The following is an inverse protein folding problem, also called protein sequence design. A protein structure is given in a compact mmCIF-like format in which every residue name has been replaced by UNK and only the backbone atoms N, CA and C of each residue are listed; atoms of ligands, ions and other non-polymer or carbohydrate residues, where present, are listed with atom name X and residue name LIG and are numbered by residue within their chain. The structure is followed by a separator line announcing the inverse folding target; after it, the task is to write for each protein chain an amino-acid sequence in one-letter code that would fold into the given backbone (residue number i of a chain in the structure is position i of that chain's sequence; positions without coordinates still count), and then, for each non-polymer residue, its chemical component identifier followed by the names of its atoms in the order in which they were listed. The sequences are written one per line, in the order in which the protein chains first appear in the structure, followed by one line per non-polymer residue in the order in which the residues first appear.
data_IF_493464114249
#
_entry.id   IF_493464114249
#
_cell.length_a   1.000
_cell.length_b   1.000
_cell.length_c   1.000
_cell.angle_alpha   90.00
_cell.angle_beta   90.00
_cell.angle_gamma   90.00
#
_symmetry.space_group_name_H-M   'P 1'
#
loop_
_entity.id
_entity.type
_entity.pdbx_description
1 polymer ?
#
# COMPACT_ATOMS: atom_id res chain seq x y z
N UNK A 1 14.61 -94.20 -9.79
CA UNK A 1 14.24 -94.49 -8.46
C UNK A 1 14.20 -92.32 -8.36
N UNK A 2 13.19 -91.67 -9.35
CA UNK A 2 12.13 -90.87 -9.42
C UNK A 2 12.77 -89.99 -8.18
N UNK A 3 12.62 -88.74 -8.88
CA UNK A 3 12.76 -87.29 -8.09
C UNK A 3 11.93 -86.61 -8.19
N UNK A 4 10.55 -87.35 -7.54
CA UNK A 4 9.40 -86.76 -7.28
C UNK A 4 9.09 -86.29 -5.52
N UNK A 5 9.24 -87.26 -4.83
CA UNK A 5 9.53 -86.99 -3.18
C UNK A 5 10.31 -85.91 -2.68
N UNK A 6 10.95 -85.08 -3.47
CA UNK A 6 12.08 -83.82 -3.73
C UNK A 6 10.87 -82.65 -3.77
N UNK A 7 10.11 -82.46 -4.32
CA UNK A 7 9.46 -81.20 -4.69
C UNK A 7 8.13 -80.83 -4.60
N UNK A 8 7.55 -82.54 -3.66
CA UNK A 8 6.38 -82.41 -3.15
C UNK A 8 6.54 -81.72 -1.44
N UNK A 9 7.77 -81.79 -1.14
CA UNK A 9 8.50 -81.85 0.69
C UNK A 9 8.57 -80.06 0.59
N UNK A 10 9.29 -79.32 -0.29
CA UNK A 10 9.28 -77.75 -0.61
C UNK A 10 7.90 -77.53 -0.83
N UNK A 11 7.35 -77.97 -1.89
CA UNK A 11 5.58 -77.22 -2.10
C UNK A 11 4.55 -77.17 -0.67
N UNK A 12 4.65 -78.03 0.18
CA UNK A 12 3.89 -78.37 0.93
C UNK A 12 4.23 -77.27 2.42
N UNK A 13 5.63 -77.15 2.39
CA UNK A 13 6.19 -76.02 3.63
C UNK A 13 5.95 -74.46 2.98
N UNK A 14 6.20 -74.41 1.55
CA UNK A 14 5.18 -72.57 0.96
C UNK A 14 3.57 -73.10 1.66
N UNK A 15 3.15 -73.53 1.70
CA UNK A 15 1.32 -73.31 1.87
C UNK A 15 1.33 -73.99 3.93
N UNK A 16 2.22 -73.83 4.25
CA UNK A 16 1.73 -73.70 6.02
C UNK A 16 1.43 -72.13 5.84
N UNK A 17 0.20 -72.33 5.67
CA UNK A 17 -0.73 -71.25 6.63
C UNK A 17 -0.38 -70.76 8.08
N UNK A 18 0.33 -69.23 7.56
CA UNK A 18 0.54 -68.58 8.90
C UNK A 18 -0.52 -68.91 10.44
N UNK A 19 -0.10 -69.73 10.76
CA UNK A 19 -1.23 -70.18 11.91
C UNK A 19 -0.71 -68.66 12.63
N UNK A 20 -1.66 -67.80 13.06
CA UNK A 20 -1.01 -66.52 13.46
C UNK A 20 -1.34 -66.97 14.95
N UNK A 21 -0.25 -67.21 15.73
CA UNK A 21 -0.42 -67.92 17.14
C UNK A 21 -0.69 -67.28 17.86
N UNK A 22 -1.14 -66.06 17.52
CA UNK A 22 -1.35 -64.64 18.70
C UNK A 22 -3.12 -65.37 19.16
N UNK A 23 -3.49 -65.92 18.96
CA UNK A 23 -5.10 -65.81 19.24
C UNK A 23 -4.96 -67.09 20.36
N UNK A 24 -4.23 -67.64 20.27
CA UNK A 24 -3.68 -69.28 21.80
C UNK A 24 -4.41 -68.51 22.64
N UNK A 25 -3.41 -67.88 23.38
CA UNK A 25 -3.03 -67.38 24.76
C UNK A 25 -4.73 -66.65 25.30
N UNK A 26 -5.39 -66.96 26.37
CA UNK A 26 -6.43 -65.96 26.52
C UNK A 26 -6.53 -64.52 27.06
N UNK A 27 -4.92 -64.31 27.66
CA UNK A 27 -4.19 -63.27 28.22
C UNK A 27 -3.85 -62.07 27.09
N UNK A 28 -3.43 -62.75 25.72
CA UNK A 28 -2.84 -61.78 24.79
C UNK A 28 -4.51 -61.19 23.69
N UNK A 29 -5.42 -62.37 23.68
CA UNK A 29 -6.47 -62.15 22.96
C UNK A 29 -7.18 -60.81 23.82
N UNK A 30 -7.03 -60.47 25.36
CA UNK A 30 -8.05 -59.88 26.29
C UNK A 30 -7.20 -58.36 26.10
N UNK A 31 -6.16 -58.25 26.10
CA UNK A 31 -4.51 -57.43 25.79
C UNK A 31 -5.24 -56.56 24.37
N UNK A 32 -5.40 -57.65 23.61
CA UNK A 32 -5.92 -57.25 22.01
C UNK A 32 -6.73 -56.04 22.11
N UNK A 33 -7.98 -57.23 22.74
CA UNK A 33 -9.34 -56.26 22.41
C UNK A 33 -9.59 -55.13 23.44
N UNK A 34 -8.80 -55.43 25.16
CA UNK A 34 -8.42 -53.68 25.24
C UNK A 34 -7.88 -52.89 24.62
N UNK A 35 -7.11 -53.15 24.26
CA UNK A 35 -6.01 -52.04 22.85
C UNK A 35 -6.83 -51.82 22.08
N UNK A 36 -7.72 -52.49 21.77
CA UNK A 36 -8.78 -51.73 20.56
C UNK A 36 -9.75 -50.90 20.71
N UNK A 37 -10.14 -51.61 21.68
CA UNK A 37 -11.42 -50.65 22.65
C UNK A 37 -10.95 -49.15 23.35
N UNK A 38 -9.63 -49.28 23.79
CA UNK A 38 -8.68 -48.27 24.44
C UNK A 38 -8.23 -47.38 22.77
N UNK A 39 -7.91 -47.81 21.70
CA UNK A 39 -7.82 -46.81 20.92
C UNK A 39 -9.18 -46.09 19.92
N UNK A 40 -10.35 -47.16 19.82
CA UNK A 40 -11.69 -46.66 19.44
C UNK A 40 -12.04 -45.69 20.27
N UNK A 41 -12.07 -45.64 21.91
CA UNK A 41 -12.61 -44.82 22.70
C UNK A 41 -11.60 -43.54 22.57
N UNK A 42 -10.37 -43.48 22.47
CA UNK A 42 -9.75 -42.25 22.53
C UNK A 42 -9.74 -41.43 20.71
N UNK A 43 -10.05 -42.21 20.02
CA UNK A 43 -10.74 -41.93 18.71
C UNK A 43 -12.16 -40.98 18.73
N UNK A 44 -13.16 -41.80 19.28
CA UNK A 44 -14.42 -41.40 19.59
C UNK A 44 -14.54 -40.22 20.92
N UNK A 45 -13.48 -39.93 21.53
CA UNK A 45 -13.22 -38.83 22.38
C UNK A 45 -12.55 -37.22 21.80
N UNK A 46 -11.90 -38.13 21.17
CA UNK A 46 -11.31 -37.03 20.19
C UNK A 46 -12.11 -36.47 19.14
N UNK A 47 -13.15 -37.05 18.36
CA UNK A 47 -14.10 -36.97 17.73
C UNK A 47 -15.59 -36.17 18.58
N UNK A 48 -15.49 -36.34 19.65
CA UNK A 48 -16.53 -35.39 20.72
C UNK A 48 -15.61 -34.27 20.64
N UNK A 49 -14.68 -34.12 21.59
CA UNK A 49 -14.05 -33.30 22.14
C UNK A 49 -13.57 -31.95 21.00
N UNK A 50 -13.12 -32.64 19.76
CA UNK A 50 -12.31 -31.84 18.88
C UNK A 50 -13.15 -30.45 18.33
N UNK A 51 -14.51 -30.95 17.95
CA UNK A 51 -15.71 -30.13 17.32
C UNK A 51 -15.98 -28.47 18.27
N UNK A 52 -16.22 -29.20 19.86
CA UNK A 52 -16.18 -28.21 20.55
C UNK A 52 -15.33 -27.92 20.99
N UNK A 53 -13.95 -27.90 21.23
CA UNK A 53 -12.99 -27.18 21.19
C UNK A 53 -12.90 -26.63 19.74
N UNK A 54 -13.04 -26.43 18.90
CA UNK A 54 -13.04 -25.81 17.75
C UNK A 54 -14.44 -24.83 17.55
N UNK A 55 -15.95 -25.12 18.08
CA UNK A 55 -16.38 -24.07 18.63
C UNK A 55 -16.09 -23.34 19.23
N UNK A 56 -16.19 -23.11 20.61
CA UNK A 56 -15.33 -22.56 21.71
C UNK A 56 -14.20 -21.83 21.28
N UNK A 57 -13.30 -22.35 20.24
CA UNK A 57 -12.28 -21.21 19.61
C UNK A 57 -12.67 -20.87 18.43
N UNK A 58 -13.52 -21.00 17.61
CA UNK A 58 -14.17 -20.31 16.38
C UNK A 58 -14.43 -18.99 17.25
N UNK A 59 -15.86 -19.26 17.93
CA UNK A 59 -16.62 -18.53 19.14
C UNK A 59 -15.76 -17.25 19.39
N UNK A 60 -14.66 -17.97 20.43
CA UNK A 60 -13.30 -16.83 20.78
C UNK A 60 -13.22 -15.74 19.84
N UNK A 61 -12.51 -16.63 18.65
CA UNK A 61 -11.96 -15.73 17.99
C UNK A 61 -13.12 -14.57 17.24
N UNK A 62 -14.49 -15.37 16.90
CA UNK A 62 -15.22 -13.92 16.13
C UNK A 62 -15.15 -13.00 17.17
N UNK A 63 -15.69 -13.15 18.44
CA UNK A 63 -16.03 -12.38 19.75
C UNK A 63 -14.46 -11.41 19.80
N UNK A 64 -13.48 -11.73 19.72
CA UNK A 64 -12.30 -11.38 19.80
C UNK A 64 -12.27 -10.07 18.69
N UNK A 65 -12.40 -10.76 17.14
CA UNK A 65 -12.69 -9.59 15.86
C UNK A 65 -13.56 -8.94 16.16
N UNK A 66 -15.16 -9.04 16.74
CA UNK A 66 -15.88 -8.10 16.66
C UNK A 66 -15.42 -6.72 17.73
N UNK A 67 -15.00 -7.33 19.03
CA UNK A 67 -14.05 -6.66 20.05
C UNK A 67 -13.11 -5.69 19.31
N UNK A 68 -12.22 -6.18 18.07
CA UNK A 68 -11.32 -5.35 17.26
C UNK A 68 -11.83 -4.59 16.17
N UNK A 69 -12.88 -4.82 15.87
CA UNK A 69 -13.48 -4.01 14.46
C UNK A 69 -13.88 -3.06 16.01
N UNK A 70 -14.73 -2.94 16.86
CA UNK A 70 -15.73 -2.25 17.54
C UNK A 70 -14.69 -0.81 18.25
N UNK A 71 -13.33 -1.22 18.71
CA UNK A 71 -12.02 -0.33 19.55
C UNK A 71 -11.64 0.29 18.14
N UNK A 72 -11.52 -0.27 16.71
CA UNK A 72 -11.29 -0.06 15.95
C UNK A 72 -12.42 1.60 15.19
N UNK A 73 -13.39 1.13 15.14
CA UNK A 73 -14.68 2.02 14.84
C UNK A 73 -14.44 3.30 15.79
N UNK A 74 -14.20 3.04 16.87
CA UNK A 74 -14.60 4.28 18.02
C UNK A 74 -12.78 4.80 17.78
N UNK A 75 -11.72 4.16 17.76
CA UNK A 75 -10.39 5.07 17.68
C UNK A 75 -10.69 5.78 16.40
N UNK A 76 -11.33 5.48 14.65
CA UNK A 76 -11.39 6.09 13.60
C UNK A 76 -12.35 6.99 13.98
N UNK A 77 -13.67 7.10 14.69
CA UNK A 77 -14.77 8.43 15.11
C UNK A 77 -13.76 9.32 16.22
N UNK A 78 -12.83 9.12 16.78
CA UNK A 78 -11.99 9.74 17.43
C UNK A 78 -11.09 10.66 16.95
N UNK A 79 -10.50 10.12 15.77
CA UNK A 79 -9.35 10.96 15.21
C UNK A 79 -10.11 12.32 14.50
N UNK A 80 -9.38 13.24 14.20
CA UNK A 80 -10.02 14.83 13.22
C UNK A 80 -9.59 14.33 12.15
N UNK A 81 -9.60 13.11 11.66
CA UNK A 81 -9.16 12.59 9.96
C UNK A 81 -9.55 11.26 9.70
N UNK A 82 -9.93 11.50 8.53
CA UNK A 82 -10.14 9.94 8.18
C UNK A 82 -9.14 9.57 7.17
N UNK A 83 -9.04 8.07 7.15
CA UNK A 83 -8.13 7.14 6.32
C UNK A 83 -8.87 7.38 5.45
N UNK A 84 -8.69 7.37 4.02
CA UNK A 84 -9.16 7.31 2.71
C UNK A 84 -8.58 6.78 1.51
N UNK A 85 -8.67 5.77 0.80
CA UNK A 85 -8.68 4.85 -0.28
C UNK A 85 -8.77 5.70 -1.85
N UNK A 86 -8.00 7.08 -1.79
CA UNK A 86 -8.56 7.90 -2.49
C UNK A 86 -8.74 7.53 -4.28
N UNK A 87 -7.81 6.91 -4.38
CA UNK A 87 -7.65 6.31 -6.04
C UNK A 87 -9.03 5.16 -6.09
N UNK A 88 -9.54 4.66 -5.12
CA UNK A 88 -10.52 3.78 -4.81
C UNK A 88 -12.00 4.58 -4.97
N UNK A 89 -11.53 5.37 -3.81
CA UNK A 89 -12.66 5.82 -3.94
C UNK A 89 -13.57 6.68 -5.02
N UNK A 90 -12.91 7.64 -5.75
CA UNK A 90 -12.63 8.21 -6.97
C UNK A 90 -12.73 7.20 -8.06
N UNK A 91 -13.02 6.31 -8.16
CA UNK A 91 -13.91 4.67 -9.16
C UNK A 91 -12.09 4.36 -10.00
N UNK A 92 -11.30 4.87 -9.62
CA UNK A 92 -9.95 4.49 -10.89
C UNK A 92 -10.03 2.71 -11.02
N UNK A 93 -9.99 2.06 -11.90
CA UNK A 93 -9.83 0.50 -12.21
C UNK A 93 -8.99 0.22 -13.05
N UNK A 94 -8.24 -0.77 -12.41
CA UNK A 94 -7.12 -1.40 -13.95
C UNK A 94 -8.32 -1.93 -15.02
N UNK A 95 -7.55 -1.47 -16.37
CA UNK A 95 -8.61 -1.98 -17.30
C UNK A 95 -8.47 -3.73 -17.49
N UNK A 96 -6.83 -4.56 -17.32
CA UNK A 96 -6.95 -6.07 -16.85
C UNK A 96 -6.45 -6.13 -15.54
N UNK A 97 -7.38 -7.72 -15.15
CA UNK A 97 -6.84 -8.12 -13.72
C UNK A 97 -5.69 -8.48 -13.93
N UNK A 98 -4.55 -8.65 -12.82
CA UNK A 98 -3.43 -9.67 -13.45
C UNK A 98 -3.32 -10.76 -13.05
N UNK A 99 -3.24 -11.89 -13.21
CA UNK A 99 -2.66 -13.05 -12.57
C UNK A 99 -1.72 -12.99 -11.77
N UNK A 100 -2.12 -12.92 -10.83
CA UNK A 100 -1.27 -12.54 -9.46
C UNK A 100 -0.41 -13.70 -9.15
N UNK A 101 -0.87 -14.93 -9.44
CA UNK A 101 -0.13 -16.07 -9.42
C UNK A 101 1.53 -16.29 -10.45
N UNK A 102 0.94 -15.38 -11.38
CA UNK A 102 2.10 -15.46 -12.35
C UNK A 102 3.19 -13.82 -12.33
N UNK A 103 2.68 -12.89 -11.71
CA UNK A 103 3.23 -11.69 -12.01
C UNK A 103 4.44 -11.92 -11.34
N UNK A 104 5.30 -11.43 -12.38
CA UNK A 104 7.06 -11.15 -12.19
C UNK A 104 7.19 -10.51 -10.82
N UNK A 105 7.88 -10.50 -9.84
CA UNK A 105 8.27 -9.54 -9.14
C UNK A 105 9.03 -7.83 -9.82
N UNK A 106 8.87 -7.09 -9.45
CA UNK A 106 10.00 -5.74 -9.53
C UNK A 106 10.74 -5.78 -9.14
N UNK A 107 12.24 -5.49 -9.42
CA UNK A 107 13.65 -5.25 -9.09
C UNK A 107 14.03 -3.98 -9.72
N UNK A 108 13.47 -3.11 -9.14
CA UNK A 108 14.04 -1.39 -9.47
C UNK A 108 15.49 -1.46 -9.32
N UNK A 109 15.82 -0.77 -10.17
CA UNK A 109 17.19 -0.27 -10.42
C UNK A 109 17.78 0.89 -10.36
N UNK A 110 18.90 1.63 -10.12
CA UNK A 110 18.79 2.99 -9.88
C UNK A 110 20.02 2.86 -11.53
N UNK A 111 19.83 3.71 -12.36
CA UNK A 111 20.38 3.05 -13.60
C UNK A 111 20.98 4.66 -13.99
N UNK A 112 22.11 5.46 -14.13
CA UNK A 112 22.60 6.88 -14.93
C UNK A 112 21.24 7.87 -13.92
N UNK A 113 20.96 8.00 -12.33
CA UNK A 113 20.28 8.71 -11.54
C UNK A 113 18.75 8.31 -11.89
N UNK A 114 18.33 7.51 -12.62
CA UNK A 114 16.66 6.99 -12.96
C UNK A 114 16.51 5.62 -12.53
N UNK A 115 14.87 5.79 -11.99
CA UNK A 115 14.83 4.61 -11.85
C UNK A 115 14.22 3.36 -12.84
N UNK A 116 14.71 2.76 -13.26
CA UNK A 116 14.35 1.49 -13.91
C UNK A 116 13.92 0.31 -12.98
N UNK A 117 12.29 -0.11 -13.39
CA UNK A 117 11.67 -0.77 -12.59
C UNK A 117 11.43 -2.09 -13.56
N UNK A 118 12.50 -2.55 -13.99
CA UNK A 118 12.31 -3.47 -15.24
C UNK A 118 10.64 -4.24 -15.73
N UNK A 119 10.49 -3.65 -15.78
CA UNK A 119 9.09 -4.03 -16.58
C UNK A 119 8.85 -2.85 -17.73
N UNK A 120 9.58 -2.18 -18.12
CA UNK A 120 9.63 -1.41 -19.49
C UNK A 120 9.52 0.06 -19.23
N UNK A 121 9.30 0.40 -17.69
CA UNK A 121 8.74 1.53 -17.82
C UNK A 121 10.22 2.24 -16.68
N UNK A 122 10.92 3.61 -16.92
CA UNK A 122 11.84 4.36 -15.81
C UNK A 122 11.15 5.45 -15.43
N UNK A 123 11.50 5.34 -14.58
CA UNK A 123 11.00 7.27 -13.47
C UNK A 123 12.46 8.02 -13.69
N UNK A 124 12.26 9.09 -14.30
CA UNK A 124 13.36 10.15 -14.55
C UNK A 124 13.23 10.84 -13.93
N UNK A 125 14.38 11.54 -13.05
CA UNK A 125 14.79 12.79 -11.85
C UNK A 125 15.46 14.00 -13.06
N UNK A 126 14.35 14.50 -13.91
CA UNK A 126 14.46 15.50 -14.34
C UNK A 126 14.80 17.06 -13.26
N UNK A 127 15.90 17.28 -12.58
CA UNK A 127 16.45 17.92 -12.22
C UNK A 127 18.07 17.38 -11.53
N UNK A 128 18.85 18.60 -12.26
CA UNK A 128 20.52 18.21 -11.93
C UNK A 128 20.75 18.98 -10.61
N UNK A 129 20.16 19.27 -9.52
CA UNK A 129 20.71 19.66 -8.36
C UNK A 129 20.46 19.01 -7.66
N UNK A 130 19.93 17.62 -7.72
CA UNK A 130 20.00 16.75 -6.55
C UNK A 130 21.25 16.05 -5.67
N UNK A 131 20.59 15.75 -4.67
CA UNK A 131 21.53 13.96 -4.43
C UNK A 131 20.86 13.52 -3.97
N UNK A 132 21.09 12.18 -3.87
CA UNK A 132 20.14 11.15 -3.33
C UNK A 132 20.71 10.77 -1.54
N UNK A 133 19.67 11.12 -1.02
CA UNK A 133 19.93 10.92 1.03
C UNK A 133 19.93 9.56 0.82
N UNK A 134 18.78 8.82 0.62
CA UNK A 134 18.25 7.24 0.67
C UNK A 134 18.27 6.58 -0.37
N UNK A 135 18.60 5.13 -0.50
CA UNK A 135 17.90 4.42 -1.55
C UNK A 135 18.27 2.71 -1.27
N UNK A 136 16.87 2.08 -1.48
CA UNK A 136 16.56 0.61 -1.15
C UNK A 136 16.21 -0.06 -2.51
N UNK A 137 17.12 0.37 -3.51
CA UNK A 137 17.02 0.01 -4.79
C UNK A 137 17.58 -1.56 -5.04
N UNK A 138 18.74 -1.89 -4.57
CA UNK A 138 19.01 -3.03 -4.40
C UNK A 138 18.53 -4.51 -3.97
N UNK A 139 17.83 -3.82 -2.80
CA UNK A 139 17.32 -4.78 -1.66
C UNK A 139 15.90 -5.05 -1.90
N UNK A 140 15.12 -4.25 -2.63
CA UNK A 140 13.14 -4.01 -2.80
C UNK A 140 13.14 -4.99 -3.38
N UNK A 141 12.30 -6.06 -3.50
CA UNK A 141 11.60 -7.04 -4.35
C UNK A 141 10.18 -6.67 -3.85
N UNK A 142 9.64 -6.24 -5.07
CA UNK A 142 8.06 -6.27 -4.55
C UNK A 142 7.17 -6.93 -6.08
N UNK A 143 6.08 -7.40 -5.79
CA UNK A 143 5.50 -8.50 -6.86
C UNK A 143 3.61 -7.98 -6.22
N UNK A 144 3.17 -7.75 -7.18
CA UNK A 144 2.00 -7.55 -7.42
C UNK A 144 1.18 -8.01 -6.52
N UNK A 145 0.14 -7.57 -5.71
CA UNK A 145 -0.87 -8.66 -4.73
C UNK A 145 -1.81 -8.12 -5.28
N UNK A 146 -3.01 -9.06 -5.61
CA UNK A 146 -5.02 -8.95 -4.98
C UNK A 146 -5.15 -8.46 -4.22
N UNK A 147 -6.20 -7.22 -4.05
CA UNK A 147 -7.01 -6.63 -3.25
C UNK A 147 -6.97 -7.24 -1.72
N UNK A 148 -6.61 -6.64 -0.57
CA UNK A 148 -7.18 -7.69 0.70
C UNK A 148 -8.39 -7.31 0.63
N UNK A 149 -9.08 -7.67 1.20
CA UNK A 149 -10.42 -7.93 1.19
C UNK A 149 -10.97 -7.27 3.35
N UNK A 150 -9.59 -7.14 3.81
CA UNK A 150 -9.89 -6.93 5.22
C UNK A 150 -10.77 -5.13 5.43
N UNK A 151 -11.46 -4.94 6.16
CA UNK A 151 -12.09 -4.08 6.69
C UNK A 151 -11.11 -2.91 7.29
N UNK A 152 -9.74 -3.48 7.76
CA UNK A 152 -9.00 -2.91 8.54
C UNK A 152 -7.53 -2.91 8.03
N UNK A 153 -7.40 -2.99 6.15
CA UNK A 153 -6.53 -3.27 5.85
C UNK A 153 -4.73 -1.91 6.45
N UNK A 154 -3.67 -2.62 6.89
CA UNK A 154 -3.15 -1.67 6.78
C UNK A 154 -2.01 -1.18 5.06
N UNK A 155 -2.53 -0.10 4.36
CA UNK A 155 -1.34 0.29 3.88
C UNK A 155 -0.17 -0.17 3.58
N UNK A 156 0.61 -0.47 2.67
CA UNK A 156 2.13 -1.38 2.77
C UNK A 156 2.58 -0.27 1.88
N UNK A 157 3.26 0.60 1.72
CA UNK A 157 4.12 1.19 0.84
C UNK A 157 5.57 0.83 1.42
N UNK A 158 6.25 0.80 0.26
CA UNK A 158 8.06 0.92 0.41
C UNK A 158 8.63 1.95 -0.72
N UNK A 159 9.22 2.27 0.49
CA UNK A 159 10.36 3.98 0.30
C UNK A 159 11.80 2.99 -1.18
N UNK A 160 11.65 3.87 -2.17
CA UNK A 160 12.39 3.41 -3.25
C UNK A 160 13.56 4.39 -3.21
N UNK A 161 14.09 5.57 -3.03
CA UNK A 161 15.15 6.66 -2.96
C UNK A 161 14.01 8.09 -2.21
N UNK A 162 14.94 8.48 -1.63
CA UNK A 162 14.71 9.81 -1.29
C UNK A 162 15.87 10.62 -1.93
N UNK A 163 15.27 11.23 -2.63
CA UNK A 163 15.67 12.72 -2.88
C UNK A 163 16.45 14.16 -2.13
N UNK A 164 17.45 14.48 -2.05
CA UNK A 164 17.39 16.06 -1.61
C UNK A 164 17.63 16.71 -2.76
N UNK A 165 16.95 17.80 -2.48
CA UNK A 165 16.85 19.10 -3.58
C UNK A 165 17.43 20.39 -2.89
N UNK A 166 18.20 20.82 -3.43
CA UNK A 166 18.91 22.60 -2.96
C UNK A 166 17.42 23.41 -4.11
N UNK A 167 16.38 24.00 -2.75
CA UNK A 167 15.65 24.86 -3.33
C UNK A 167 15.58 26.25 -2.81
N UNK A 168 15.64 27.42 -3.88
CA UNK A 168 15.41 28.62 -3.59
C UNK A 168 13.74 28.99 -3.18
N UNK A 169 14.15 30.01 -1.53
CA UNK A 169 12.80 30.47 -0.90
C UNK A 169 13.32 31.49 -0.84
N UNK A 170 11.93 32.30 -0.62
CA UNK A 170 11.94 34.34 -0.35
C UNK A 170 11.27 33.88 1.15
N UNK A 171 11.61 34.64 1.82
CA UNK A 171 10.48 35.54 2.50
C UNK A 171 9.36 35.89 2.08
N UNK A 172 7.99 35.42 2.38
CA UNK A 172 7.05 35.70 2.04
C UNK A 172 6.18 36.42 2.98
N UNK A 173 4.77 37.37 2.70
CA UNK A 173 4.30 37.78 3.63
C UNK A 173 2.11 37.67 2.85
N UNK A 174 1.61 37.34 3.88
CA UNK A 174 0.36 37.58 3.54
C UNK A 174 -0.40 39.28 3.00
N UNK A 175 -0.53 39.68 2.28
CA UNK A 175 -0.99 41.35 2.06
C UNK A 175 -2.70 41.23 2.27
N UNK A 176 -2.82 41.77 3.67
CA UNK A 176 -4.28 41.78 4.19
C UNK A 176 -5.29 42.26 2.61
N UNK A 177 -5.02 43.26 2.63
CA UNK A 177 -6.05 44.14 1.38
C UNK A 177 -6.26 43.32 0.29
N UNK A 178 -5.22 42.54 -0.44
CA UNK A 178 -5.63 42.03 -1.94
C UNK A 178 -5.61 40.81 -1.20
N UNK A 179 -5.51 39.76 -0.61
CA UNK A 179 -5.76 38.54 -0.02
C UNK A 179 -4.79 37.45 -0.66
N UNK A 180 -3.95 38.07 -1.09
CA UNK A 180 -2.57 37.36 -2.15
C UNK A 180 -0.87 37.59 -1.11
N UNK A 181 -0.66 36.13 -1.14
CA UNK A 181 1.05 36.21 -0.89
C UNK A 181 1.98 37.12 -2.12
N UNK A 182 2.73 37.83 -0.93
CA UNK A 182 3.43 38.74 -1.80
C UNK A 182 5.01 38.47 -1.44
N UNK A 183 5.90 37.93 -2.36
CA UNK A 183 7.53 37.30 -2.31
C UNK A 183 8.39 38.55 -2.02
N UNK A 184 9.34 38.45 -1.20
CA UNK A 184 10.48 39.62 -1.21
C UNK A 184 11.39 38.96 -1.54
N UNK A 185 11.77 39.66 -3.37
CA UNK A 185 12.90 39.05 -3.98
C UNK A 185 13.95 39.05 -3.60
N UNK A 186 14.18 39.72 -2.99
CA UNK A 186 15.84 40.14 -2.46
C UNK A 186 16.04 39.78 -0.98
N UNK A 187 15.55 38.65 -0.77
CA UNK A 187 15.69 37.89 0.40
C UNK A 187 15.98 36.15 0.68
N UNK A 188 16.20 36.26 -1.12
CA UNK A 188 16.51 34.82 -1.55
C UNK A 188 17.62 33.75 -0.49
N UNK A 189 17.01 32.92 -0.43
CA UNK A 189 17.97 31.95 0.54
C UNK A 189 17.80 30.71 0.61
N UNK A 190 18.68 29.62 0.41
CA UNK A 190 18.67 27.82 -0.38
C UNK A 190 18.12 27.12 0.77
N UNK A 191 17.23 26.11 0.97
CA UNK A 191 16.98 25.30 1.91
C UNK A 191 16.82 24.37 1.06
N UNK A 192 17.39 22.97 2.21
CA UNK A 192 16.93 21.24 1.75
C UNK A 192 15.34 20.96 1.77
N UNK A 193 14.99 20.43 0.53
CA UNK A 193 13.72 19.67 0.54
C UNK A 193 13.78 18.17 -0.15
N UNK A 194 13.35 17.81 0.85
CA UNK A 194 13.53 16.26 0.38
C UNK A 194 12.09 15.55 -0.08
N UNK A 195 12.05 14.77 -1.07
CA UNK A 195 11.24 14.12 -1.66
C UNK A 195 11.55 12.74 -1.71
N UNK A 196 10.94 11.90 -1.54
CA UNK A 196 10.95 10.01 -1.36
C UNK A 196 9.67 9.69 -2.99
N UNK A 197 10.50 8.98 -3.17
CA UNK A 197 9.43 8.03 -4.26
C UNK A 197 9.41 6.78 -3.37
N UNK A 198 7.81 6.50 -3.48
CA UNK A 198 7.16 5.44 -2.83
C UNK A 198 6.94 4.37 -3.82
N UNK A 199 6.63 3.17 -3.67
CA UNK A 199 6.64 2.12 -4.40
C UNK A 199 5.51 0.96 -3.61
N UNK A 200 4.74 0.64 -3.85
CA UNK A 200 3.40 -0.74 -3.86
C UNK A 200 2.93 -1.51 -4.52
N UNK A 201 2.71 -2.58 -3.75
CA UNK A 201 2.45 -4.15 -4.51
C UNK A 201 0.85 -3.83 -5.36
N UNK A 202 -0.05 -3.36 -4.71
CA UNK A 202 -1.36 -2.26 -5.25
C UNK A 202 -1.44 -1.30 -4.83
N UNK A 203 -0.99 -0.07 -5.76
CA UNK A 203 -1.54 1.18 -5.27
C UNK A 203 -2.90 1.66 -5.05
N UNK A 204 -3.59 0.93 -5.87
CA UNK A 204 -5.18 1.52 -5.52
C UNK A 204 -5.59 0.90 -4.03
N UNK A 205 -5.49 0.16 -3.91
CA UNK A 205 -5.69 -0.87 -2.12
C UNK A 205 -4.41 0.10 -1.23
N UNK A 206 -3.52 0.46 -1.50
CA UNK A 206 -2.26 0.91 -0.44
C UNK A 206 -2.42 2.07 -0.08
N UNK A 207 -2.38 3.06 -1.71
CA UNK A 207 -2.33 4.54 -1.16
C UNK A 207 -3.37 4.88 -0.18
N UNK A 208 -3.62 5.19 0.52
CA UNK A 208 -4.56 5.60 2.01
C UNK A 208 -4.01 7.43 2.54
N UNK A 209 -4.72 8.21 2.25
CA UNK A 209 -4.67 9.80 2.09
C UNK A 209 -5.29 10.10 3.59
N UNK A 210 -4.45 10.80 4.79
CA UNK A 210 -5.53 11.04 5.83
C UNK A 210 -6.63 12.87 4.99
N UNK A 211 -7.82 12.40 5.22
CA UNK A 211 -8.32 13.80 5.20
C UNK A 211 -8.68 14.55 6.41
N UNK A 212 -8.57 15.53 6.66
CA UNK A 212 -9.02 16.07 7.73
C UNK A 212 -10.84 16.30 8.02
N UNK A 213 -11.47 15.59 8.81
CA UNK A 213 -12.91 15.96 9.42
C UNK A 213 -13.53 17.61 9.11
N UNK A 214 -12.32 18.60 9.60
CA UNK A 214 -12.50 19.63 9.49
C UNK A 214 -13.40 20.12 8.17
N UNK A 215 -14.45 21.16 8.26
CA UNK A 215 -15.30 21.77 6.81
C UNK A 215 -14.26 22.35 6.33
N UNK A 216 -14.02 22.43 4.42
CA UNK A 216 -13.21 22.81 3.60
C UNK A 216 -11.90 22.16 3.48
N UNK A 217 -11.79 21.18 4.75
CA UNK A 217 -10.53 19.95 4.04
C UNK A 217 -11.16 19.15 2.93
N UNK A 218 -10.51 18.81 1.70
CA UNK A 218 -11.33 18.01 0.70
C UNK A 218 -9.75 17.48 0.54
N UNK A 219 -9.76 16.14 -0.84
CA UNK A 219 -9.48 15.76 -1.44
C UNK A 219 -9.71 15.53 -2.77
N UNK A 220 -8.88 15.63 -4.17
CA UNK A 220 -9.52 15.54 -5.12
C UNK A 220 -8.19 14.79 -6.07
N UNK A 221 -9.04 13.83 -7.35
CA UNK A 221 -7.56 13.03 -7.93
C UNK A 221 -7.89 13.22 -9.40
N UNK A 222 -7.24 14.22 -9.89
CA UNK A 222 -6.79 15.09 -11.32
C UNK A 222 -6.15 13.83 -12.08
N UNK A 223 -6.90 12.91 -13.00
CA UNK A 223 -6.19 12.13 -13.49
C UNK A 223 -5.50 12.68 -15.31
N UNK A 224 -4.16 12.47 -15.32
CA UNK A 224 -3.21 13.24 -16.13
C UNK A 224 -3.31 11.89 -17.33
N UNK A 225 -3.03 12.33 -18.54
CA UNK A 225 -2.47 11.47 -20.06
C UNK A 225 -1.36 10.33 -19.45
N UNK A 226 -2.10 9.03 -19.49
CA UNK A 226 -1.40 8.05 -19.51
C UNK A 226 -0.05 7.92 -20.08
N UNK A 227 0.75 7.30 -19.41
CA UNK A 227 2.31 6.71 -20.05
C UNK A 227 2.36 5.57 -20.63
N UNK A 228 2.00 4.89 -22.11
CA UNK A 228 2.04 3.84 -22.69
C UNK A 228 0.47 3.19 -21.36
N UNK A 229 0.58 2.29 -21.02
CA UNK A 229 -0.73 1.79 -20.10
C UNK A 229 -0.08 1.56 -18.86
N UNK A 230 0.64 2.76 -18.31
CA UNK A 230 0.68 3.01 -16.60
C UNK A 230 -0.45 3.99 -16.77
N UNK A 231 -1.29 4.37 -15.78
CA UNK A 231 -2.43 5.14 -15.80
C UNK A 231 -1.59 6.47 -14.36
N UNK A 232 -1.79 7.56 -14.51
CA UNK A 232 -1.25 8.62 -14.10
C UNK A 232 -2.24 9.56 -13.65
N UNK A 233 -2.07 10.23 -12.90
CA UNK A 233 -2.69 11.65 -12.19
C UNK A 233 -1.74 12.30 -10.98
N UNK A 234 -2.70 13.49 -10.47
CA UNK A 234 -2.43 13.80 -9.51
C UNK A 234 -3.44 14.00 -7.89
N UNK A 235 -2.86 13.68 -7.14
CA UNK A 235 -3.99 13.88 -5.63
C UNK A 235 -3.48 14.81 -4.99
N UNK A 236 -4.70 15.62 -4.96
CA UNK A 236 -4.34 17.13 -4.20
C UNK A 236 -4.90 16.56 -2.70
N UNK A 237 -4.42 17.07 -1.65
CA UNK A 237 -4.87 16.50 -0.30
C UNK A 237 -4.93 18.07 0.26
N UNK A 238 -6.00 18.45 1.02
CA UNK A 238 -5.76 20.18 1.27
C UNK A 238 -6.39 19.90 2.97
N UNK A 239 -5.50 20.66 3.81
CA UNK A 239 -6.41 20.81 5.38
C UNK A 239 -6.44 22.18 5.04
N UNK A 240 -7.27 22.75 5.88
CA UNK A 240 -7.11 24.12 6.58
C UNK A 240 -5.74 24.01 8.19
N UNK A 241 -4.71 25.18 7.85
CA UNK A 241 -3.81 25.18 8.67
C UNK A 241 -4.13 26.51 9.28
N UNK A 242 -4.28 26.43 11.26
CA UNK A 242 -4.18 27.31 11.61
C UNK A 242 -3.37 27.70 12.41
N UNK A 243 -2.32 27.49 11.94
CA UNK A 243 -0.59 27.88 12.77
C UNK A 243 -0.16 29.08 12.12
N UNK A 244 -0.63 30.45 11.68
CA UNK A 244 -0.58 31.60 11.07
C UNK A 244 -1.51 32.68 11.24
N UNK A 245 -0.32 33.65 12.17
CA UNK A 245 -1.28 34.81 12.68
C UNK A 245 -0.30 36.04 12.35
N UNK A 246 -1.35 37.08 12.43
CA UNK A 246 -1.04 38.44 11.67
C UNK A 246 -0.25 39.04 12.96
N UNK A 247 0.13 40.42 13.13
CA UNK A 247 0.85 41.25 14.57
C UNK A 247 -0.02 41.50 15.13
N UNK A 248 -1.21 41.15 14.99
CA UNK A 248 -2.31 41.39 15.57
C UNK A 248 -3.36 40.23 16.21
N UNK A 249 -2.49 39.14 15.96
CA UNK A 249 -2.85 37.70 16.38
C UNK A 249 -4.61 37.47 15.74
N UNK A 250 -4.44 38.04 14.52
CA UNK A 250 -5.96 37.42 14.18
C UNK A 250 -5.29 36.18 12.81
N UNK A 251 -5.90 35.45 12.74
CA UNK A 251 -5.57 34.05 11.73
C UNK A 251 -5.28 34.50 10.45
N UNK A 252 -4.63 34.26 9.99
CA UNK A 252 -4.29 34.41 8.44
C UNK A 252 -4.62 32.99 7.80
N UNK A 253 -5.58 33.15 6.89
CA UNK A 253 -6.25 32.24 5.88
C UNK A 253 -5.03 31.22 4.99
N UNK A 254 -4.81 29.76 5.73
CA UNK A 254 -4.13 29.34 5.02
C UNK A 254 -4.17 27.57 4.86
N UNK A 255 -3.32 27.15 4.15
CA UNK A 255 -4.02 25.82 3.05
C UNK A 255 -2.56 24.86 3.53
N UNK A 256 -2.61 23.62 4.32
CA UNK A 256 -1.67 22.85 4.53
C UNK A 256 -1.95 22.02 2.82
N UNK A 257 -1.23 22.45 1.89
CA UNK A 257 -1.29 21.45 0.67
C UNK A 257 -0.45 20.41 0.66
N UNK A 258 -0.86 18.77 0.17
CA UNK A 258 -0.27 18.19 -0.37
C UNK A 258 -0.30 17.31 -1.46
N UNK A 259 0.27 17.14 -2.43
CA UNK A 259 0.36 17.04 -3.89
C UNK A 259 1.09 15.78 -3.46
N UNK A 260 0.56 14.88 -4.37
CA UNK A 260 0.75 13.42 -4.84
C UNK A 260 0.84 13.45 -6.37
N UNK A 261 1.84 12.96 -6.89
CA UNK A 261 1.91 12.58 -8.23
C UNK A 261 2.28 11.07 -8.30
N UNK A 262 1.27 10.52 -9.22
CA UNK A 262 1.33 8.31 -9.38
C UNK A 262 1.11 8.38 -10.55
N UNK A 263 1.83 7.00 -10.32
CA UNK A 263 1.47 6.23 -11.57
C UNK A 263 1.25 4.71 -11.32
N UNK A 264 0.17 3.60 -11.87
CA UNK A 264 -0.38 3.04 -11.66
C UNK A 264 0.05 1.77 -12.71
N UNK A 265 1.28 0.94 -12.81
CA UNK A 265 1.15 -0.28 -13.25
C UNK A 265 0.40 -0.95 -14.23
N UNK A 266 0.20 -1.18 -15.47
CA UNK A 266 -1.29 -2.61 -15.55
C UNK A 266 -1.81 -3.63 -14.77
N UNK A 267 -0.50 -4.04 -13.89
CA UNK A 267 -0.69 -5.18 -12.96
C UNK A 267 -0.93 -4.58 -11.82
N UNK A 268 -1.43 -3.18 -11.37
CA UNK A 268 -1.80 -2.74 -9.86
C UNK A 268 -0.28 -2.28 -9.25
N UNK A 269 0.86 -2.35 -9.66
CA UNK A 269 1.87 -2.17 -8.91
C UNK A 269 1.94 -0.64 -8.98
N UNK A 270 1.91 0.31 -8.28
CA UNK A 270 2.23 1.52 -8.81
C UNK A 270 3.14 2.33 -7.58
N UNK A 271 4.02 3.28 -8.12
CA UNK A 271 4.58 4.44 -7.69
C UNK A 271 4.09 6.19 -7.22
N UNK A 272 4.61 6.37 -5.80
CA UNK A 272 4.03 7.92 -6.18
C UNK A 272 5.24 8.40 -5.50
N UNK A 273 5.23 9.60 -5.76
CA UNK A 273 5.73 10.95 -5.43
C UNK A 273 4.96 11.97 -4.50
N UNK A 274 5.14 12.35 -3.05
CA UNK A 274 4.51 13.43 -2.28
C UNK A 274 5.52 14.84 -2.01
N UNK A 275 4.77 15.46 -1.96
CA UNK A 275 5.46 16.65 -1.56
C UNK A 275 4.21 17.87 -0.81
N UNK A 276 4.51 18.70 -0.14
CA UNK A 276 3.77 19.23 1.00
C UNK A 276 3.98 20.75 1.31
N UNK A 277 3.46 22.12 1.04
CA UNK A 277 3.72 23.02 1.04
C UNK A 277 2.45 23.98 2.05
N UNK A 278 2.65 24.58 3.09
CA UNK A 278 1.77 25.57 3.65
C UNK A 278 1.55 26.60 2.77
N UNK A 279 0.47 27.22 2.32
CA UNK A 279 0.00 28.02 1.12
C UNK A 279 -0.90 29.15 1.97
N UNK A 280 -0.73 30.49 1.59
CA UNK A 280 -1.96 31.35 1.68
C UNK A 280 -2.90 31.54 1.28
N UNK A 281 -4.35 31.55 1.84
CA UNK A 281 -5.76 31.14 1.65
C UNK A 281 -5.92 30.21 1.63
N UNK A 282 -7.33 29.73 1.15
CA UNK A 282 -7.73 28.76 1.32
C UNK A 282 -8.21 27.97 -0.36
N UNK A 283 -7.28 26.94 -0.75
CA UNK A 283 -7.54 26.42 -1.95
C UNK A 283 -9.07 25.92 -2.08
N UNK A 284 -9.73 26.25 -3.02
CA UNK A 284 -11.15 25.25 -3.74
C UNK A 284 -10.70 24.69 -4.94
N UNK A 285 -11.44 23.63 -5.18
CA UNK A 285 -11.34 23.01 -6.27
C UNK A 285 -13.19 23.03 -6.96
N UNK A 286 -12.78 23.03 -8.55
CA UNK A 286 -14.13 23.17 -9.17
C UNK A 286 -14.94 21.81 -9.70
N UNK A 287 -16.00 21.68 -9.27
CA UNK A 287 -16.76 20.30 -9.44
C UNK A 287 -17.87 20.47 -10.54
N UNK A 288 -17.44 21.47 -11.63
CA UNK A 288 -17.96 21.31 -12.37
C UNK A 288 -17.93 20.95 -13.92
N UNK A 289 -17.97 20.03 -14.54
CA UNK A 289 -17.87 19.07 -15.45
C UNK A 289 -17.51 19.02 -16.67
N UNK A 290 -17.50 20.52 -17.22
CA UNK A 290 -17.31 20.69 -18.60
C UNK A 290 -16.08 21.66 -18.82
N UNK A 291 -14.90 21.43 -18.19
CA UNK A 291 -13.62 21.78 -17.91
C UNK A 291 -12.91 21.45 -16.56
N UNK A 292 -12.63 21.09 -16.16
CA UNK A 292 -12.61 21.04 -14.74
C UNK A 292 -11.23 20.60 -14.25
N UNK A 293 -10.35 19.38 -14.88
CA UNK A 293 -9.14 19.19 -14.48
C UNK A 293 -7.94 20.68 -15.12
N UNK A 294 -7.83 20.63 -16.22
CA UNK A 294 -7.13 21.50 -17.04
C UNK A 294 -7.06 23.01 -16.37
N UNK A 295 -8.58 23.44 -15.38
CA UNK A 295 -8.75 24.46 -14.84
C UNK A 295 -8.44 24.64 -13.50
N UNK A 296 -8.70 23.47 -12.63
CA UNK A 296 -7.92 23.25 -11.24
C UNK A 296 -6.50 23.31 -11.12
N UNK A 297 -6.08 22.29 -12.63
CA UNK A 297 -4.45 22.70 -12.22
C UNK A 297 -3.80 23.57 -12.79
N UNK A 298 -4.43 24.82 -13.15
CA UNK A 298 -3.83 26.03 -13.20
C UNK A 298 -3.96 26.82 -11.43
N UNK A 299 -5.81 26.63 -11.33
CA UNK A 299 -5.64 26.95 -9.81
C UNK A 299 -4.38 26.62 -8.79
N UNK A 300 -4.27 25.19 -8.87
CA UNK A 300 -3.36 24.84 -7.82
C UNK A 300 -1.96 25.11 -8.26
N UNK A 301 -1.53 25.49 -9.79
CA UNK A 301 -0.58 26.17 -10.14
C UNK A 301 -0.31 27.72 -9.37
N UNK A 302 -1.26 28.61 -9.65
CA UNK A 302 -0.88 29.55 -8.76
C UNK A 302 -1.32 30.10 -7.44
N UNK A 303 -1.91 28.77 -7.05
CA UNK A 303 -2.21 28.96 -5.70
C UNK A 303 -0.51 28.45 -4.79
N UNK A 304 -0.08 27.29 -5.26
CA UNK A 304 1.08 26.59 -5.14
C UNK A 304 2.81 27.75 -5.47
N UNK A 305 2.22 28.80 -6.28
CA UNK A 305 3.35 29.56 -6.84
C UNK A 305 4.66 29.91 -6.05
N UNK A 306 5.88 29.84 -6.75
CA UNK A 306 7.33 30.13 -6.22
C UNK A 306 7.58 29.20 -4.58
N UNK A 307 7.47 27.54 -5.77
CA UNK A 307 7.84 26.76 -4.34
C UNK A 307 9.43 26.57 -4.33
N UNK A 308 9.83 26.67 -5.48
CA UNK A 308 11.93 26.79 -5.29
C UNK A 308 12.31 28.26 -6.00
N UNK A 309 11.54 29.02 -5.64
CA UNK A 309 12.00 30.29 -6.26
C UNK A 309 11.70 30.32 -7.95
N UNK A 310 10.88 29.51 -8.93
CA UNK A 310 11.26 29.69 -10.16
C UNK A 310 9.70 29.09 -11.06
N UNK A 311 9.14 28.10 -9.97
CA UNK A 311 7.96 27.24 -10.11
C UNK A 311 7.02 27.14 -8.87
N UNK A 312 6.12 27.11 -9.30
CA UNK A 312 5.06 26.41 -8.35
C UNK A 312 5.65 24.91 -7.54
N UNK A 313 4.32 24.48 -6.33
CA UNK A 313 4.90 23.15 -6.54
C UNK A 313 4.31 22.26 -7.21
N UNK A 314 3.11 22.30 -7.89
CA UNK A 314 2.64 22.07 -9.11
C UNK A 314 3.52 21.23 -10.10
N UNK A 315 4.27 22.55 -10.68
CA UNK A 315 5.02 22.29 -11.83
C UNK A 315 6.45 21.67 -11.35
N UNK A 316 6.83 21.55 -10.21
CA UNK A 316 8.23 21.72 -9.61
C UNK A 316 7.90 19.90 -9.47
N UNK A 317 7.08 19.22 -8.86
CA UNK A 317 6.48 17.57 -8.90
C UNK A 317 6.39 17.20 -10.00
N UNK A 318 5.82 17.94 -11.16
CA UNK A 318 5.15 17.45 -12.32
C UNK A 318 6.52 17.44 -13.20
N UNK A 319 7.11 17.95 -13.25
CA UNK A 319 8.62 18.28 -13.98
C UNK A 319 9.98 17.53 -13.57
N UNK A 320 9.95 17.24 -12.14
CA UNK A 320 11.16 16.68 -11.61
C UNK A 320 10.57 15.26 -12.21
N UNK A 321 9.70 14.86 -11.86
CA UNK A 321 9.59 13.08 -11.84
C UNK A 321 8.49 12.61 -13.06
N UNK A 322 9.48 12.14 -14.00
CA UNK A 322 8.62 11.93 -15.17
C UNK A 322 8.83 10.43 -15.51
N UNK A 323 7.95 9.93 -15.70
CA UNK A 323 7.83 8.22 -15.90
C UNK A 323 7.93 8.39 -17.65
N UNK A 324 8.32 7.43 -18.08
CA UNK A 324 8.73 6.91 -19.49
C UNK A 324 8.90 5.45 -19.55
N UNK A 325 8.36 5.07 -20.96
CA UNK A 325 8.22 4.45 -21.49
C UNK A 325 9.01 3.83 -22.06
N UNK A 326 10.22 1.98 -22.01
CA UNK A 326 11.46 2.03 -23.06
C UNK A 326 11.22 1.59 -24.32
#
# INVERSE_FOLDING_TARGET
MSKENLFSKKFDELFEKPKVSFFINRKYKSLFIIGLLLISSVLLLTVLIFPKQLHDMVTNFNSSIETYNRNMEELNESLDYTDTLVLKEKGLKLEHKPNYDNVKSYSPKMINGNIDFGNGYILKIKNNNYTIDKGSFNSLSIKAKEESMDKFHVASVDSLATYKFQITKYLDDYDQETKKTTYYTDTAYQTDSYISVYISDNLLDNLNVQVMKEKGAFYEVLPLTNVGQAQTGIIINSSINHSMFDNNENEIPSTYLTLYKYWIFPDGTGVYVQESKICYGRLTVDNEVNASVTSNLKEIDIFSQLYNGKQSLLTFIDSTFELQKK
#
